data_IF_994849753189
#
_entry.id   IF_994849753189
#
_cell.length_a   1.000
_cell.length_b   1.000
_cell.length_c   1.000
_cell.angle_alpha   90.00
_cell.angle_beta   90.00
_cell.angle_gamma   90.00
#
_symmetry.space_group_name_H-M   'P 1'
#
loop_
_entity.id
_entity.type
_entity.pdbx_description
1 polymer ?
#
# COMPACT_ATOMS: atom_id res chain seq x y z
N UNK A 1 16.53 -8.84 -30.44
CA UNK A 1 16.78 -7.81 -29.11
C UNK A 1 16.23 -8.01 -28.55
N UNK A 2 16.27 -8.39 -27.08
CA UNK A 2 15.37 -8.47 -26.10
C UNK A 2 15.03 -7.06 -25.49
N UNK A 3 14.41 -6.54 -25.69
CA UNK A 3 14.28 -5.10 -25.29
C UNK A 3 14.18 -5.78 -23.54
N UNK A 4 15.12 -4.92 -22.81
CA UNK A 4 14.98 -5.50 -21.24
C UNK A 4 14.07 -4.56 -20.99
N UNK A 5 12.90 -4.54 -19.90
CA UNK A 5 11.83 -3.42 -19.62
C UNK A 5 12.79 -2.89 -18.27
N UNK A 6 12.99 -1.78 -18.36
CA UNK A 6 13.47 -0.66 -17.45
C UNK A 6 12.45 -0.85 -16.40
N UNK A 7 12.73 -1.07 -15.40
CA UNK A 7 11.69 -0.83 -13.92
C UNK A 7 12.16 -0.05 -12.86
N UNK A 8 11.60 1.30 -11.91
CA UNK A 8 12.09 2.13 -11.42
C UNK A 8 11.11 2.51 -10.04
N UNK A 9 11.34 2.64 -9.26
CA UNK A 9 11.31 3.02 -8.23
C UNK A 9 9.81 4.03 -8.45
N UNK A 10 8.53 3.44 -7.75
CA UNK A 10 7.40 3.90 -7.98
C UNK A 10 7.04 5.13 -7.08
N UNK A 11 7.69 5.60 -6.20
CA UNK A 11 8.03 6.37 -4.84
C UNK A 11 9.41 5.98 -4.56
N UNK A 12 10.34 7.87 -4.11
CA UNK A 12 11.52 7.29 -3.96
C UNK A 12 11.16 7.06 -2.23
N UNK A 13 11.90 5.81 -1.73
CA UNK A 13 11.93 6.25 -0.34
C UNK A 13 12.41 6.97 0.14
N UNK A 14 11.63 7.91 1.20
CA UNK A 14 12.42 8.77 2.08
C UNK A 14 12.55 8.45 3.82
N UNK A 15 11.41 7.33 4.29
CA UNK A 15 11.94 6.87 5.61
C UNK A 15 12.20 6.10 5.57
N UNK A 16 13.21 5.97 6.83
CA UNK A 16 13.99 4.79 7.33
C UNK A 16 13.19 3.43 7.13
N UNK A 17 13.50 2.33 6.31
CA UNK A 17 12.44 1.00 6.25
C UNK A 17 12.78 0.14 7.33
N UNK A 18 11.80 -0.79 7.91
CA UNK A 18 11.87 -1.25 9.33
C UNK A 18 11.91 -2.45 8.49
N UNK A 19 12.52 -3.81 9.38
CA UNK A 19 12.62 -5.18 8.85
C UNK A 19 10.85 -5.98 8.60
N UNK A 20 9.62 -5.48 9.03
CA UNK A 20 8.44 -6.21 8.47
C UNK A 20 8.11 -5.38 7.46
N UNK A 21 8.46 -4.01 6.66
CA UNK A 21 8.29 -3.61 5.48
C UNK A 21 8.71 -4.63 4.32
N UNK A 22 9.79 -5.43 4.81
CA UNK A 22 10.80 -6.22 3.66
C UNK A 22 10.08 -7.44 3.07
N UNK A 23 10.39 -8.03 1.91
CA UNK A 23 9.69 -9.34 1.61
C UNK A 23 10.31 -10.64 1.84
N UNK A 24 9.48 -11.64 2.94
CA UNK A 24 9.54 -12.76 2.90
C UNK A 24 9.40 -13.48 4.35
N UNK A 25 9.65 -14.18 5.22
CA UNK A 25 9.21 -14.30 6.20
C UNK A 25 9.15 -13.46 7.62
N UNK A 26 8.20 -12.90 8.02
CA UNK A 26 8.15 -12.18 8.74
C UNK A 26 8.56 -12.74 10.20
N UNK A 27 9.40 -13.06 10.79
CA UNK A 27 9.99 -13.43 12.11
C UNK A 27 9.03 -13.27 13.63
N UNK A 28 8.41 -11.99 13.30
CA UNK A 28 8.26 -11.82 14.64
C UNK A 28 7.05 -10.50 14.38
N UNK A 29 5.55 -10.91 14.35
CA UNK A 29 4.00 -9.76 14.15
C UNK A 29 3.72 -10.37 15.18
N UNK A 30 3.22 -9.47 16.12
CA UNK A 30 2.62 -9.75 17.29
C UNK A 30 2.14 -11.06 17.72
N UNK A 31 2.32 -11.91 19.49
CA UNK A 31 1.97 -12.84 20.19
C UNK A 31 1.36 -13.43 19.87
N UNK A 32 0.21 -13.19 18.70
CA UNK A 32 -1.42 -13.84 18.67
C UNK A 32 -1.09 -14.49 16.77
N UNK A 33 0.02 -13.89 16.11
CA UNK A 33 -0.10 -14.62 14.67
C UNK A 33 1.32 -15.33 14.37
N UNK A 34 1.32 -16.98 14.03
CA UNK A 34 2.39 -17.36 13.63
C UNK A 34 2.90 -16.89 12.62
N UNK A 35 4.12 -17.38 11.82
CA UNK A 35 4.83 -16.56 10.92
C UNK A 35 4.13 -16.14 9.70
N UNK A 36 4.27 -15.18 9.32
CA UNK A 36 3.41 -14.28 8.23
C UNK A 36 4.38 -14.00 7.17
N UNK A 37 3.55 -14.79 5.58
CA UNK A 37 4.92 -14.46 4.44
C UNK A 37 4.03 -13.16 4.19
N UNK A 38 5.33 -11.84 3.72
CA UNK A 38 4.55 -11.08 2.83
C UNK A 38 5.68 -10.89 1.72
N UNK A 39 4.33 -11.19 0.92
CA UNK A 39 4.25 -10.76 -0.66
C UNK A 39 4.97 -9.84 -1.40
N UNK A 40 5.31 -8.58 -0.85
CA UNK A 40 5.55 -7.29 -1.37
C UNK A 40 6.91 -6.63 -0.63
N UNK A 41 6.53 -5.40 -0.57
CA UNK A 41 7.96 -4.99 -0.13
C UNK A 41 6.85 -3.39 0.66
N UNK A 42 7.06 -2.61 1.45
CA UNK A 42 6.65 -1.75 2.11
C UNK A 42 7.42 -0.35 1.74
N UNK A 43 7.15 0.61 1.43
CA UNK A 43 7.48 1.92 1.04
C UNK A 43 6.48 3.12 2.19
N UNK A 44 7.13 3.00 3.42
CA UNK A 44 6.69 4.06 4.47
C UNK A 44 6.31 5.62 3.60
N UNK A 45 5.49 6.11 2.98
CA UNK A 45 5.11 7.50 2.32
C UNK A 45 4.37 8.56 3.44
N UNK A 46 4.42 9.66 3.00
CA UNK A 46 3.27 10.28 3.72
C UNK A 46 2.40 10.16 2.95
N UNK A 47 0.61 10.56 3.75
CA UNK A 47 -0.54 10.40 2.81
C UNK A 47 -0.49 10.87 1.48
N UNK A 48 -0.89 10.47 0.51
CA UNK A 48 -1.26 11.36 -0.21
C UNK A 48 -0.27 11.57 -1.69
N UNK A 49 1.22 11.08 -1.50
CA UNK A 49 2.03 10.75 -2.17
C UNK A 49 1.75 10.08 -3.49
N UNK A 50 2.25 10.91 -4.24
CA UNK A 50 2.21 10.34 -5.92
C UNK A 50 2.64 9.37 -6.11
N UNK A 51 1.87 8.08 -7.15
CA UNK A 51 2.90 6.82 -7.17
C UNK A 51 2.40 6.36 -8.57
N UNK A 52 3.95 6.73 -9.45
CA UNK A 52 4.33 5.80 -10.44
C UNK A 52 4.31 4.90 -11.32
N UNK A 53 4.19 4.04 -12.05
CA UNK A 53 4.10 2.41 -12.65
C UNK A 53 5.77 2.60 -12.60
N UNK A 54 5.65 1.38 -12.05
CA UNK A 54 7.34 0.70 -12.28
C UNK A 54 7.72 0.29 -13.17
N UNK A 55 6.88 0.26 -14.32
CA UNK A 55 7.16 -0.44 -15.75
C UNK A 55 6.28 -0.23 -16.76
N UNK A 56 6.21 0.41 -17.76
CA UNK A 56 5.91 -0.06 -18.80
C UNK A 56 4.81 -1.50 -19.04
N UNK A 57 3.21 -0.97 -19.32
CA UNK A 57 2.78 -2.47 -19.30
C UNK A 57 1.15 -1.59 -19.58
N UNK A 58 -0.19 -2.51 -19.26
CA UNK A 58 -1.18 -2.22 -19.82
C UNK A 58 -1.99 -2.64 -18.15
N UNK A 59 -2.83 -1.58 -17.48
CA UNK A 59 -3.74 -1.80 -15.83
C UNK A 59 -4.37 -2.68 -16.48
N UNK A 60 -4.60 -3.79 -15.70
CA UNK A 60 -5.61 -4.90 -15.53
C UNK A 60 -6.03 -4.98 -14.70
N UNK A 61 -6.03 -4.09 -13.51
CA UNK A 61 -6.98 -3.51 -12.52
C UNK A 61 -7.02 -2.08 -11.78
N UNK A 62 -8.39 -1.64 -11.60
CA UNK A 62 -8.06 -0.38 -10.85
C UNK A 62 -9.50 0.04 -9.88
N UNK A 63 -9.00 -0.72 -8.64
CA UNK A 63 -10.41 -0.82 -8.05
C UNK A 63 -9.98 -1.13 -6.24
N UNK A 64 -10.91 -1.04 -5.90
CA UNK A 64 -10.83 -1.75 -3.77
C UNK A 64 -10.91 -3.46 -4.22
N UNK A 65 -10.18 -3.61 -3.65
CA UNK A 65 -9.79 -5.15 -3.06
C UNK A 65 -10.13 -4.79 -1.30
N UNK A 66 -11.23 -5.05 -1.19
CA UNK A 66 -11.66 -5.37 0.61
C UNK A 66 -12.51 -6.50 0.30
N UNK A 67 -12.23 -7.39 0.98
CA UNK A 67 -12.63 -8.65 1.62
C UNK A 67 -13.24 -7.94 2.97
N UNK A 68 -14.27 -7.36 3.11
CA UNK A 68 -15.18 -7.63 4.64
C UNK A 68 -15.29 -9.27 5.09
N UNK A 69 -14.36 -9.46 6.13
CA UNK A 69 -14.60 -10.96 6.69
C UNK A 69 -15.36 -10.96 7.21
N UNK A 70 -16.90 -11.31 7.37
CA UNK A 70 -18.01 -11.45 8.38
C UNK A 70 -17.42 -12.05 9.78
N UNK A 71 -17.57 -11.43 10.95
CA UNK A 71 -17.44 -11.91 11.90
C UNK A 71 -15.45 -11.67 12.28
N UNK A 72 -14.48 -11.56 12.00
CA UNK A 72 -13.43 -10.91 12.57
C UNK A 72 -13.50 -9.24 12.36
N UNK A 73 -13.11 -8.99 13.67
CA UNK A 73 -13.13 -7.68 13.88
C UNK A 73 -12.72 -6.67 12.84
N UNK A 74 -13.67 -5.75 12.54
CA UNK A 74 -13.71 -4.80 11.70
C UNK A 74 -13.12 -4.47 10.93
N UNK A 75 -11.98 -4.79 10.37
CA UNK A 75 -10.44 -4.39 9.51
C UNK A 75 -10.26 -5.24 7.91
N UNK A 76 -10.55 -4.18 7.23
CA UNK A 76 -10.00 -4.21 6.02
C UNK A 76 -9.00 -5.42 5.88
N UNK A 77 -9.08 -6.28 4.90
CA UNK A 77 -7.65 -7.29 4.53
C UNK A 77 -7.29 -6.92 3.38
N UNK A 78 -6.60 -7.19 2.97
CA UNK A 78 -6.16 -7.14 1.35
C UNK A 78 -5.58 -5.75 1.01
N UNK A 79 -5.41 -5.46 -0.09
CA UNK A 79 -4.59 -4.47 -0.87
C UNK A 79 -5.40 -3.04 -0.40
N UNK A 80 -6.84 -2.78 -0.13
CA UNK A 80 -7.55 -1.86 -0.16
C UNK A 80 -7.58 -1.36 -1.31
N UNK A 81 -7.82 0.15 -1.90
CA UNK A 81 -7.46 0.34 -3.52
C UNK A 81 -5.97 0.14 -3.90
N UNK A 82 -6.55 -0.07 -4.63
CA UNK A 82 -5.80 -0.87 -5.61
C UNK A 82 -5.41 -0.15 -7.40
N UNK A 83 -3.89 -0.58 -7.43
CA UNK A 83 -3.86 -0.83 -9.26
C UNK A 83 -2.98 -2.01 -9.50
N UNK A 84 -3.16 -2.57 -10.39
CA UNK A 84 -2.54 -3.64 -11.26
C UNK A 84 -1.86 -3.74 -12.38
N UNK A 85 -0.76 -3.74 -12.94
CA UNK A 85 -0.36 -3.73 -13.94
C UNK A 85 0.27 -4.79 -14.67
N UNK A 86 0.26 -5.48 -15.84
CA UNK A 86 0.27 -6.31 -16.53
C UNK A 86 1.49 -5.39 -17.39
N UNK A 87 2.75 -5.98 -17.12
CA UNK A 87 4.29 -5.50 -17.79
C UNK A 87 4.42 -6.08 -19.02
N UNK A 88 5.21 -5.58 -19.85
CA UNK A 88 5.43 -5.87 -21.39
C UNK A 88 6.26 -7.06 -21.39
N UNK A 89 6.74 -7.21 -19.71
CA UNK A 89 7.76 -8.67 -19.95
C UNK A 89 6.86 -9.86 -19.39
N UNK A 90 5.58 -9.64 -19.29
CA UNK A 90 4.54 -10.64 -18.63
C UNK A 90 4.78 -10.68 -17.23
N UNK A 91 5.06 -9.09 -15.91
CA UNK A 91 5.21 -9.77 -14.74
C UNK A 91 4.03 -8.79 -14.78
N UNK A 92 3.47 -9.07 -13.35
CA UNK A 92 2.31 -8.00 -13.03
C UNK A 92 2.58 -7.38 -11.98
N UNK A 93 2.61 -6.02 -11.49
CA UNK A 93 2.66 -5.07 -10.33
C UNK A 93 1.73 -4.85 -10.07
N UNK A 94 1.80 -4.45 -8.63
CA UNK A 94 0.38 -4.72 -7.77
C UNK A 94 1.20 -3.59 -6.75
N UNK A 95 0.44 -2.56 -6.93
CA UNK A 95 -0.05 -1.15 -5.72
C UNK A 95 -0.94 -1.65 -4.63
N UNK A 96 -1.07 -1.45 -3.92
CA UNK A 96 -1.94 -1.27 -2.87
C UNK A 96 -1.69 -0.36 -1.99
N UNK A 97 -3.08 0.10 -0.82
CA UNK A 97 -2.88 0.64 0.00
C UNK A 97 -3.63 2.80 -0.09
N UNK A 98 -3.78 2.35 -1.90
CA UNK A 98 -3.83 3.82 -2.19
C UNK A 98 -5.28 4.76 -1.37
N UNK A 99 -4.95 5.85 -1.21
CA UNK A 99 -5.92 6.38 -0.95
C UNK A 99 -7.03 7.43 -2.33
N UNK A 100 -6.12 7.27 -3.45
CA UNK A 100 -7.02 7.95 -4.48
C UNK A 100 -6.72 6.85 -6.17
N UNK A 101 -7.23 6.43 -6.72
CA UNK A 101 -6.90 5.59 -8.13
C UNK A 101 -6.65 7.20 -9.14
N UNK A 102 -5.75 7.00 -10.40
CA UNK A 102 -5.98 7.77 -11.20
C UNK A 102 -5.71 7.20 -12.32
N UNK A 103 -5.62 5.86 -12.19
CA UNK A 103 -4.94 5.02 -13.60
C UNK A 103 -6.14 4.49 -13.72
N UNK A 104 -7.17 4.17 -15.13
CA UNK A 104 -7.95 3.41 -15.80
C UNK A 104 -7.98 1.72 -16.25
N UNK A 105 -9.07 0.68 -15.78
CA UNK A 105 -8.18 -0.26 -16.38
C UNK A 105 -8.13 -0.08 -17.91
N UNK A 106 -7.19 -1.16 -18.83
CA UNK A 106 -7.10 -1.20 -20.09
C UNK A 106 -6.26 0.19 -20.34
N UNK A 107 -5.83 1.26 -19.86
CA UNK A 107 -4.94 2.04 -20.20
C UNK A 107 -3.35 1.69 -20.15
N UNK A 108 -2.88 2.10 -20.64
CA UNK A 108 -1.20 1.80 -20.93
C UNK A 108 -0.21 3.09 -20.64
N UNK A 109 0.34 2.47 -19.62
CA UNK A 109 1.07 3.42 -18.58
C UNK A 109 2.63 3.02 -19.30
N UNK A 110 3.78 3.90 -18.74
CA UNK A 110 5.33 3.90 -18.34
C UNK A 110 5.55 4.10 -16.92
N UNK A 111 6.73 4.21 -17.11
CA UNK A 111 7.21 4.97 -15.24
C UNK A 111 7.44 6.30 -15.39
N UNK A 112 6.91 7.00 -15.77
CA UNK A 112 6.70 8.62 -15.77
C UNK A 112 5.14 8.82 -15.19
N UNK A 113 4.49 7.56 -15.71
CA UNK A 113 2.71 7.95 -15.56
C UNK A 113 2.41 7.98 -13.98
N UNK A 114 1.84 8.76 -13.41
CA UNK A 114 1.06 8.73 -12.31
C UNK A 114 -0.29 7.96 -12.40
N UNK A 115 -0.44 6.73 -11.01
CA UNK A 115 -1.38 5.57 -11.88
C UNK A 115 -2.25 5.91 -10.12
N UNK A 116 -1.91 6.84 -8.99
CA UNK A 116 -2.60 6.89 -8.10
C UNK A 116 -2.17 7.66 -6.69
N UNK A 117 -2.15 7.70 -5.49
CA UNK A 117 -1.53 8.57 -4.40
C UNK A 117 -1.86 7.22 -3.38
N UNK A 118 -0.28 7.56 -2.50
CA UNK A 118 -0.48 6.94 -1.48
C UNK A 118 -1.10 6.70 -0.07
N UNK A 119 -1.99 5.54 0.47
CA UNK A 119 -3.08 6.10 1.51
C UNK A 119 -2.30 4.83 2.64
N UNK A 120 -3.95 4.76 3.03
CA UNK A 120 -3.85 3.38 4.44
C UNK A 120 -5.44 2.76 4.27
N UNK A 121 -5.87 2.69 3.27
CA UNK A 121 -6.70 1.58 2.59
C UNK A 121 -6.84 -0.02 3.24
N UNK A 122 -7.48 -0.85 3.01
CA UNK A 122 -7.06 -2.54 3.26
C UNK A 122 -6.52 -2.87 4.34
N UNK A 123 -5.76 -3.55 4.48
CA UNK A 123 -5.02 -3.83 5.71
C UNK A 123 -4.00 -2.89 5.88
N UNK A 124 -4.15 -2.13 5.93
CA UNK A 124 -2.86 -1.01 6.62
C UNK A 124 -3.34 -0.55 7.43
N UNK A 125 -2.69 -0.07 8.37
CA UNK A 125 -2.12 0.66 9.75
C UNK A 125 -1.84 2.43 9.63
N UNK A 126 -0.75 2.37 8.78
CA UNK A 126 0.01 3.98 8.32
C UNK A 126 -0.02 4.26 7.32
N UNK A 127 0.32 5.17 6.29
CA UNK A 127 0.53 5.86 5.50
C UNK A 127 1.69 4.76 4.67
N UNK A 128 1.10 3.99 3.63
CA UNK A 128 2.45 3.71 2.70
C UNK A 128 1.78 2.99 1.51
N UNK A 129 3.26 2.44 0.85
CA UNK A 129 2.73 1.76 -0.64
C UNK A 129 3.00 0.68 -0.11
N UNK A 130 2.44 -0.83 -0.63
CA UNK A 130 2.50 -1.85 -0.70
C UNK A 130 2.79 -2.44 -2.18
N UNK A 131 4.18 -3.07 -2.57
CA UNK A 131 4.10 -3.38 -4.07
C UNK A 131 4.83 -4.87 -3.79
N UNK A 132 3.99 -5.44 -5.06
CA UNK A 132 4.25 -6.81 -5.31
C UNK A 132 4.62 -6.89 -6.82
N UNK A 133 5.68 -7.63 -7.11
CA UNK A 133 6.09 -8.16 -8.19
C UNK A 133 5.66 -9.29 -8.33
N UNK A 134 4.91 -9.94 -9.54
CA UNK A 134 4.34 -11.43 -9.59
C UNK A 134 5.14 -12.28 -10.67
N UNK A 135 5.68 -12.94 -10.79
CA UNK A 135 6.29 -13.56 -11.80
C UNK A 135 5.78 -13.86 -13.03
N UNK A 136 4.39 -13.72 -13.18
CA UNK A 136 3.55 -14.00 -13.83
C UNK A 136 2.28 -13.31 -14.51
N UNK A 137 1.58 -13.09 -15.24
CA UNK A 137 -0.17 -12.60 -14.97
C UNK A 137 -0.87 -13.34 -14.44
N UNK A 138 -0.79 -13.62 -12.76
CA UNK A 138 -1.76 -13.84 -11.88
C UNK A 138 -2.22 -13.60 -11.18
N UNK A 139 -3.33 -13.74 -10.56
CA UNK A 139 -3.71 -13.01 -9.43
C UNK A 139 -3.33 -13.49 -8.05
N UNK A 140 -3.31 -14.68 -7.93
CA UNK A 140 -2.22 -15.24 -6.81
C UNK A 140 -0.79 -14.90 -5.73
N UNK A 141 -1.33 -14.31 -4.76
CA UNK A 141 -0.41 -14.03 -4.07
C UNK A 141 0.69 -14.60 -3.52
N UNK A 142 1.51 -14.47 -2.92
CA UNK A 142 2.31 -14.85 -1.61
C UNK A 142 3.77 -15.51 -2.18
N UNK A 143 4.73 -16.21 -1.35
CA UNK A 143 6.33 -15.97 -1.75
C UNK A 143 6.41 -17.25 -2.69
N UNK A 144 5.70 -17.85 -3.67
CA UNK A 144 5.61 -18.72 -4.53
C UNK A 144 5.06 -18.17 -5.63
N UNK A 145 4.70 -16.84 -5.87
CA UNK A 145 4.29 -16.58 -6.87
C UNK A 145 4.81 -15.11 -7.14
N UNK A 146 5.32 -14.36 -6.17
CA UNK A 146 6.04 -13.06 -5.97
C UNK A 146 7.41 -13.13 -6.21
N UNK A 147 7.87 -12.11 -6.40
CA UNK A 147 9.60 -12.04 -6.34
C UNK A 147 9.92 -10.97 -5.40
N UNK A 148 11.20 -10.91 -5.09
CA UNK A 148 10.99 -9.97 -3.60
C UNK A 148 11.70 -8.38 -4.96
N UNK A 149 11.08 -7.27 -4.69
CA UNK A 149 11.01 -6.15 -5.07
C UNK A 149 12.13 -5.80 -5.66
N UNK A 150 13.42 -5.57 -4.22
CA UNK A 150 14.49 -4.94 -4.20
C UNK A 150 15.54 -6.09 -4.95
N UNK A 151 14.99 -7.14 -5.50
CA UNK A 151 16.19 -7.60 -6.86
C UNK A 151 15.41 -7.30 -7.92
N UNK A 152 14.20 -7.03 -8.83
CA UNK A 152 13.77 -5.92 -9.65
C UNK A 152 14.06 -4.32 -10.02
N UNK A 153 14.13 -3.75 -8.54
CA UNK A 153 13.84 -2.34 -8.80
C UNK A 153 15.62 -2.03 -9.04
N UNK A 154 15.83 -0.53 -9.37
CA UNK A 154 17.25 -0.11 -9.31
C UNK A 154 17.91 -0.26 -7.33
N UNK A 155 18.94 -0.78 -7.76
CA UNK A 155 19.87 -0.34 -6.39
C UNK A 155 19.57 0.70 -5.39
N UNK A 156 19.26 0.90 -4.49
CA UNK A 156 19.15 2.27 -3.37
C UNK A 156 19.75 1.91 -2.16
N UNK A 157 20.78 2.72 -1.61
CA UNK A 157 21.49 2.93 -0.33
C UNK A 157 20.32 3.11 1.15
N UNK A 158 19.96 2.48 1.45
CA UNK A 158 18.98 2.47 2.68
C UNK A 158 19.75 2.92 3.45
N UNK A 159 20.44 2.80 3.81
CA UNK A 159 21.54 3.35 4.85
C UNK A 159 22.15 4.86 4.87
N UNK A 160 21.53 5.33 3.90
CA UNK A 160 21.73 7.00 3.84
C UNK A 160 20.29 7.45 4.21
N UNK A 161 19.08 6.67 4.59
CA UNK A 161 17.73 7.30 4.76
C UNK A 161 17.52 7.15 6.02
N UNK A 162 17.66 8.15 6.28
CA UNK A 162 17.90 8.26 8.03
C UNK A 162 16.26 8.72 8.65
N UNK A 163 15.38 9.68 7.76
CA UNK A 163 13.60 9.66 8.60
C UNK A 163 13.22 9.14 9.19
N UNK A 164 12.73 8.84 10.27
CA UNK A 164 11.82 8.67 10.58
C UNK A 164 11.01 8.89 10.72
N UNK A 165 9.68 8.19 10.22
CA UNK A 165 8.27 8.24 10.10
C UNK A 165 7.09 8.53 11.93
N UNK A 166 7.20 9.71 11.78
CA UNK A 166 5.96 9.87 13.07
C UNK A 166 4.62 8.92 12.95
N UNK A 167 4.41 8.12 13.54
CA UNK A 167 3.62 6.86 13.59
C UNK A 167 2.58 7.66 14.60
N UNK A 168 2.99 8.20 15.59
CA UNK A 168 2.09 8.53 16.78
C UNK A 168 0.65 8.83 16.64
N UNK A 169 0.37 10.35 15.92
CA UNK A 169 -0.84 10.23 15.03
C UNK A 169 -1.67 9.24 14.96
N UNK A 170 -1.54 8.61 14.14
CA UNK A 170 -2.07 7.77 13.56
C UNK A 170 -2.11 6.50 14.70
N UNK A 171 -1.61 5.79 15.25
CA UNK A 171 -1.34 5.21 16.60
C UNK A 171 -2.14 5.26 17.12
N UNK A 172 -2.44 7.06 17.98
CA UNK A 172 -3.57 7.07 18.43
C UNK A 172 -4.79 7.08 17.99
N UNK A 173 -5.26 7.23 16.87
CA UNK A 173 -6.57 7.34 16.04
C UNK A 173 -6.56 5.98 15.84
N UNK A 174 -6.12 5.17 15.89
CA UNK A 174 -6.12 3.41 15.46
C UNK A 174 -6.38 2.91 17.01
N UNK A 175 -5.67 3.18 18.04
CA UNK A 175 -6.40 2.59 19.03
C UNK A 175 -7.59 3.22 19.78
N UNK A 176 -7.99 4.21 19.07
CA UNK A 176 -9.37 4.69 19.91
C UNK A 176 -10.63 3.98 18.58
N UNK A 177 -9.82 4.37 17.54
CA UNK A 177 -10.91 3.10 16.78
C UNK A 177 -11.09 1.71 16.97
N UNK A 178 -10.11 1.08 17.44
CA UNK A 178 -10.56 -0.23 17.90
C UNK A 178 -11.36 -0.57 19.53
N UNK A 179 -11.23 0.34 20.10
CA UNK A 179 -11.65 0.58 21.40
C UNK A 179 -13.39 1.15 21.47
N UNK A 180 -13.85 1.16 20.14
CA UNK A 180 -15.37 1.99 20.26
C UNK A 180 -16.47 1.08 19.79
N UNK A 181 -17.74 0.87 19.65
CA UNK A 181 -18.63 0.00 19.20
C UNK A 181 -18.58 0.13 17.93
N UNK A 182 -18.21 1.71 17.85
CA UNK A 182 -18.77 2.10 16.59
C UNK A 182 -17.73 3.43 15.76
N UNK A 183 -16.44 2.68 15.81
CA UNK A 183 -15.26 3.21 15.42
C UNK A 183 -15.15 4.52 14.42
N UNK A 184 -16.19 4.82 13.66
CA UNK A 184 -16.52 5.98 12.68
C UNK A 184 -17.22 7.03 13.05
N UNK A 185 -17.73 7.02 14.65
CA UNK A 185 -18.44 8.21 15.45
C UNK A 185 -17.10 8.93 16.02
N UNK A 186 -16.79 9.58 15.02
CA UNK A 186 -15.52 10.43 15.15
C UNK A 186 -16.48 11.95 15.99
N UNK A 187 -16.07 12.60 17.09
CA UNK A 187 -16.53 13.96 17.21
C UNK A 187 -15.12 15.08 16.62
N UNK A 188 -16.38 16.32 16.34
CA UNK A 188 -15.22 17.07 15.58
C UNK A 188 -13.64 17.39 16.50
N UNK A 189 -13.79 17.37 17.95
CA UNK A 189 -12.28 17.27 19.03
C UNK A 189 -11.72 15.89 18.41
N UNK A 190 -11.85 15.13 17.98
CA UNK A 190 -11.12 13.62 17.40
C UNK A 190 -10.54 14.16 16.54
N UNK A 191 -10.80 14.89 15.36
CA UNK A 191 -9.97 15.51 14.41
C UNK A 191 -9.38 16.43 14.83
N UNK A 192 -9.44 17.46 15.96
CA UNK A 192 -8.30 18.36 15.98
C UNK A 192 -6.97 17.87 16.79
N UNK A 193 -6.72 16.56 16.30
CA UNK A 193 -5.23 16.35 17.34
C UNK A 193 -4.62 16.29 15.93
N UNK A 194 -4.40 16.22 14.89
CA UNK A 194 -3.45 16.89 14.05
C UNK A 194 -4.04 18.31 12.92
N UNK A 195 -2.91 18.71 13.30
CA UNK A 195 -2.72 20.62 12.18
C UNK A 195 -2.54 20.06 10.83
N UNK A 196 -2.52 18.72 10.94
CA UNK A 196 -2.49 17.77 9.31
C UNK A 196 -3.49 18.19 8.64
N UNK A 197 -3.53 18.59 7.12
CA UNK A 197 -5.00 18.65 6.45
C UNK A 197 -4.65 17.27 5.81
N UNK A 198 -3.21 17.07 5.44
CA UNK A 198 -3.55 15.39 5.21
C UNK A 198 -3.96 14.25 5.85
N UNK A 199 -4.00 14.13 7.27
CA UNK A 199 -5.00 13.36 7.94
C UNK A 199 -6.29 13.31 7.45
N UNK A 200 -6.66 14.72 8.12
CA UNK A 200 -8.32 15.38 7.88
C UNK A 200 -9.04 14.65 6.66
N UNK A 201 -8.13 14.97 5.61
CA UNK A 201 -8.23 14.30 4.50
C UNK A 201 -8.32 12.45 4.58
N UNK A 202 -7.53 12.02 4.81
CA UNK A 202 -7.66 10.83 5.54
C UNK A 202 -8.53 10.08 5.77
N UNK A 203 -9.26 10.74 6.99
CA UNK A 203 -9.92 10.71 7.66
C UNK A 203 -11.28 10.51 6.95
N UNK A 204 -11.47 11.49 6.00
CA UNK A 204 -12.59 11.27 5.68
C UNK A 204 -12.71 10.78 3.85
N UNK A 205 -11.82 10.53 3.35
CA UNK A 205 -11.82 9.57 2.25
C UNK A 205 -12.30 8.17 3.43
N UNK A 206 -11.39 7.34 4.19
CA UNK A 206 -11.86 6.46 4.67
C UNK A 206 -13.15 6.38 5.06
N UNK A 207 -13.84 7.37 5.64
CA UNK A 207 -15.24 7.83 6.24
C UNK A 207 -16.31 7.43 5.01
N UNK A 208 -15.64 7.75 3.62
CA UNK A 208 -16.46 7.38 2.30
C UNK A 208 -16.96 6.25 1.73
N UNK A 209 -15.26 5.42 1.94
CA UNK A 209 -15.05 4.21 1.53
C UNK A 209 -15.61 3.04 2.26
N UNK A 210 -16.00 3.27 3.15
CA UNK A 210 -17.07 2.09 4.73
C UNK A 210 -18.33 2.40 4.64
N UNK A 211 -19.19 3.50 4.16
CA UNK A 211 -20.05 3.88 3.94
C UNK A 211 -21.10 2.67 2.38
N UNK A 212 -21.59 1.57 3.03
CA UNK A 212 -22.08 0.56 2.31
C UNK A 212 -23.16 1.28 1.62
N UNK A 213 -23.88 1.91 0.70
CA UNK A 213 -24.51 2.20 0.04
C UNK A 213 -25.63 0.94 -0.31
#
# INVERSE_FOLDING_TARGET
MENSIEYSWPIIPKYKVCEHDKYGIRKKHYVLFKERAHSGFDITADYGTEVKSMAKGKVVCAGFDGTTTEGHDEFNTGYGNRVEILNDDGRRCVYGHLCEILAKEGQIVDNSTIIGKTGCSGGSRVPHLHIEIRKTNTEETGLDYTLNPLDVLPKLDFSKINLEFKTEPYAKLWKKMSSEKDPWNFSKEDIWYSEDEQYIRWLKIYEKGWKKE
#
